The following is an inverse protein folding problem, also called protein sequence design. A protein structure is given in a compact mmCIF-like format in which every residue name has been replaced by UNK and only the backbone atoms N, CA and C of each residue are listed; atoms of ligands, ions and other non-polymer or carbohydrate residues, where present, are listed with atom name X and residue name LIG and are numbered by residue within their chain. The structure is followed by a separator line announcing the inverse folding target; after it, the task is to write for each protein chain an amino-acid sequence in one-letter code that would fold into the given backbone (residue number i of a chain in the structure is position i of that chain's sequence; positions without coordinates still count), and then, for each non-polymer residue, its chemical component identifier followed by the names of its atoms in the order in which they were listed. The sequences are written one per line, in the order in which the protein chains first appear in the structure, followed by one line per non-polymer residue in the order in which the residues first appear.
data_IF_727491487485
#
_entry.id   IF_727491487485
#
_cell.length_a   1.000
_cell.length_b   1.000
_cell.length_c   1.000
_cell.angle_alpha   90.00
_cell.angle_beta   90.00
_cell.angle_gamma   90.00
#
_symmetry.space_group_name_H-M   'P 1'
#
loop_
_entity.id
_entity.type
_entity.pdbx_description
1 polymer ?
#
# COMPACT_ATOMS: atom_id res chain seq x y z
N UNK A 1 -15.94 5.34 17.13
CA UNK A 1 -15.18 4.95 16.15
C UNK A 1 -15.31 6.21 14.91
N UNK A 2 -16.18 6.96 14.32
CA UNK A 2 -16.62 7.72 14.05
C UNK A 2 -16.04 8.93 13.96
N UNK A 3 -16.07 9.82 15.23
CA UNK A 3 -15.14 10.72 15.66
C UNK A 3 -13.81 10.25 15.56
N UNK A 4 -12.91 9.46 15.95
CA UNK A 4 -11.84 8.65 16.02
C UNK A 4 -11.29 8.68 14.74
N UNK A 5 -11.77 8.85 13.67
CA UNK A 5 -11.64 8.24 12.18
C UNK A 5 -11.67 9.70 11.73
N UNK A 6 -13.06 10.21 11.85
CA UNK A 6 -12.71 12.10 11.45
C UNK A 6 -11.96 12.66 11.81
N UNK A 7 -11.42 12.70 13.36
CA UNK A 7 -10.40 13.05 13.46
C UNK A 7 -9.05 12.98 12.85
N UNK A 8 -8.67 11.62 12.79
CA UNK A 8 -7.52 10.92 12.12
C UNK A 8 -7.39 11.82 10.81
N UNK A 9 -8.64 11.78 9.86
CA UNK A 9 -8.98 11.59 8.41
C UNK A 9 -8.48 13.77 8.58
N UNK A 10 -8.84 14.11 9.20
CA UNK A 10 -8.99 15.67 9.47
C UNK A 10 -10.70 16.08 8.20
N UNK A 11 -11.38 14.75 7.90
CA UNK A 11 -12.39 15.35 7.82
C UNK A 11 -13.69 15.58 8.71
N UNK A 12 -14.51 16.76 8.00
CA UNK A 12 -15.88 16.97 8.76
C UNK A 12 -17.18 16.00 8.68
N UNK A 13 -17.06 15.23 7.46
CA UNK A 13 -17.92 14.38 6.91
C UNK A 13 -17.19 13.13 7.00
N UNK A 14 -18.50 11.80 7.46
CA UNK A 14 -17.95 10.82 7.13
C UNK A 14 -18.94 9.48 7.06
N UNK A 15 -19.82 9.64 6.09
CA UNK A 15 -20.85 8.92 5.47
C UNK A 15 -20.62 7.63 4.87
N UNK A 16 -21.28 6.30 5.39
CA UNK A 16 -21.10 4.88 5.20
C UNK A 16 -21.67 5.09 3.26
N UNK A 17 -20.92 4.56 1.99
CA UNK A 17 -21.92 4.59 1.07
C UNK A 17 -22.46 2.73 0.94
N UNK A 18 -22.63 2.30 2.38
CA UNK A 18 -22.73 1.18 1.74
C UNK A 18 -21.97 -0.01 0.74
N UNK A 19 -21.75 0.38 0.24
CA UNK A 19 -20.45 -1.06 -0.14
C UNK A 19 -19.54 -1.27 0.67
N UNK A 20 -20.09 -2.35 1.19
CA UNK A 20 -18.85 -3.58 1.88
C UNK A 20 -17.83 -4.29 1.34
N UNK A 21 -16.73 -4.61 1.17
CA UNK A 21 -16.07 -5.55 0.57
C UNK A 21 -16.04 -6.48 2.33
N UNK A 22 -17.46 -7.71 2.04
CA UNK A 22 -16.80 -8.55 3.08
C UNK A 22 -16.01 -9.99 2.25
N UNK A 23 -15.60 -10.88 3.01
CA UNK A 23 -14.79 -11.96 2.35
C UNK A 23 -13.33 -12.32 2.86
N UNK A 24 -12.95 -11.64 3.64
CA UNK A 24 -11.37 -11.55 4.11
C UNK A 24 -11.42 -11.33 5.56
N UNK A 25 -10.10 -11.92 6.16
CA UNK A 25 -9.91 -11.81 7.66
C UNK A 25 -10.10 -10.43 8.23
N UNK A 26 -10.31 -9.40 7.26
CA UNK A 26 -10.79 -7.83 7.76
C UNK A 26 -12.34 -7.46 6.96
N UNK A 27 -12.64 -6.21 7.65
CA UNK A 27 -14.25 -5.82 7.24
C UNK A 27 -13.60 -4.59 6.66
N UNK A 28 -14.05 -4.94 5.39
CA UNK A 28 -14.13 -3.76 4.39
C UNK A 28 -15.49 -3.05 4.50
N UNK A 29 -15.15 -1.65 4.26
CA UNK A 29 -16.35 -0.37 3.96
C UNK A 29 -15.90 0.50 3.35
N UNK A 30 -16.88 1.30 2.48
CA UNK A 30 -16.49 2.85 1.80
C UNK A 30 -16.54 3.82 2.47
N UNK A 31 -16.33 4.87 2.55
CA UNK A 31 -16.93 6.23 3.14
C UNK A 31 -17.11 7.24 2.21
N UNK A 32 -17.98 8.41 2.00
CA UNK A 32 -18.06 9.48 1.50
C UNK A 32 -17.17 10.40 2.43
N UNK A 33 -16.35 11.43 2.32
CA UNK A 33 -15.55 12.41 2.46
C UNK A 33 -16.39 13.65 2.06
N UNK A 34 -15.59 14.75 2.88
CA UNK A 34 -15.36 16.14 2.00
C UNK A 34 -14.31 16.69 1.55
N UNK A 35 -13.25 15.26 1.39
CA UNK A 35 -12.01 15.16 0.93
C UNK A 35 -12.16 14.09 -0.15
N UNK A 36 -13.17 13.37 -0.55
CA UNK A 36 -13.27 12.42 -1.13
C UNK A 36 -13.93 10.96 -0.71
N UNK A 37 -14.02 10.17 -1.66
CA UNK A 37 -14.39 8.73 -0.97
C UNK A 37 -12.77 7.59 -0.80
N UNK A 38 -13.50 7.48 0.55
CA UNK A 38 -12.30 6.47 1.14
C UNK A 38 -12.60 4.99 1.29
N UNK A 39 -11.87 4.00 1.46
CA UNK A 39 -12.07 2.71 1.79
C UNK A 39 -11.23 2.28 3.27
N UNK A 40 -12.19 2.00 3.97
CA UNK A 40 -11.25 1.34 4.89
C UNK A 40 -11.62 0.55 5.48
N UNK A 41 -10.39 -0.88 6.01
CA UNK A 41 -9.81 -1.91 6.73
C UNK A 41 -10.26 -2.00 7.73
N UNK A 42 -10.90 -2.47 8.42
CA UNK A 42 -11.23 -3.14 9.94
C UNK A 42 -10.54 -4.27 10.69
N UNK A 43 -9.97 -4.88 11.68
CA UNK A 43 -9.71 -5.99 12.37
C UNK A 43 -9.73 -5.39 14.00
N UNK A 44 -10.03 -5.93 14.91
CA UNK A 44 -10.01 -6.27 16.25
C UNK A 44 -9.55 -7.02 17.22
N UNK A 45 -8.32 -7.94 16.10
CA UNK A 45 -7.97 -8.47 16.74
C UNK A 45 -6.00 -8.06 17.28
N UNK A 46 -5.61 -8.21 18.06
CA UNK A 46 -4.13 -7.50 18.71
C UNK A 46 -3.16 -7.75 18.11
N UNK A 47 -2.83 -8.00 16.40
CA UNK A 47 -1.60 -8.39 15.63
C UNK A 47 -2.04 -7.21 14.75
N UNK A 48 -3.38 -6.88 14.34
CA UNK A 48 -3.94 -6.22 13.24
C UNK A 48 -2.94 -5.13 12.57
N UNK A 49 -2.47 -4.26 13.96
CA UNK A 49 -2.02 -2.79 13.59
C UNK A 49 -0.66 -3.26 13.18
N UNK A 50 0.42 -4.82 13.39
CA UNK A 50 1.40 -4.56 12.40
C UNK A 50 1.27 -5.48 11.07
N UNK A 51 0.24 -5.88 10.85
CA UNK A 51 -0.56 -6.63 9.84
C UNK A 51 -0.72 -5.23 8.49
N UNK A 52 -1.55 -4.23 9.13
CA UNK A 52 -1.84 -2.92 8.49
C UNK A 52 -0.68 -2.57 7.94
N UNK A 53 0.05 -1.97 9.23
CA UNK A 53 1.58 -1.20 8.83
C UNK A 53 2.39 -1.97 7.76
N UNK A 54 2.15 -3.33 8.06
CA UNK A 54 3.07 -4.40 6.47
C UNK A 54 2.31 -3.57 5.63
N UNK A 55 0.69 -4.03 5.23
CA UNK A 55 0.19 -3.29 4.08
C UNK A 55 0.29 -2.25 3.50
N UNK A 56 0.05 -1.23 4.24
CA UNK A 56 1.00 -0.35 4.17
C UNK A 56 1.76 0.75 3.01
N UNK A 57 2.99 -0.26 3.93
CA UNK A 57 4.44 -0.37 3.36
C UNK A 57 4.82 -0.97 1.98
N UNK A 58 3.35 -2.43 1.95
CA UNK A 58 3.68 -3.16 0.95
C UNK A 58 2.89 -2.00 -0.72
N UNK A 59 1.46 -1.16 -0.29
CA UNK A 59 1.05 -0.63 -1.02
C UNK A 59 1.63 0.71 -1.86
N UNK A 60 2.59 1.23 -0.76
CA UNK A 60 3.54 2.47 -0.41
C UNK A 60 4.86 2.05 -1.55
N UNK A 61 5.07 0.98 -2.08
CA UNK A 61 6.21 0.17 -2.37
C UNK A 61 5.93 0.09 -3.95
N UNK A 62 4.52 -0.52 -4.27
CA UNK A 62 3.71 -0.64 -5.35
C UNK A 62 3.74 0.42 -6.18
N UNK A 63 3.30 1.53 -5.26
CA UNK A 63 2.87 2.97 -6.04
C UNK A 63 3.63 3.33 -6.57
N UNK A 64 4.88 3.22 -5.54
CA UNK A 64 6.14 3.81 -5.93
C UNK A 64 6.97 3.30 -7.74
N UNK A 65 6.55 2.15 -7.98
CA UNK A 65 7.09 1.91 -9.29
C UNK A 65 6.08 2.17 -10.11
N UNK A 66 5.36 2.94 -9.98
CA UNK A 66 4.26 3.15 -11.37
C UNK A 66 3.84 2.42 -12.06
N UNK A 67 3.74 1.21 -11.87
CA UNK A 67 4.01 0.29 -12.90
C UNK A 67 2.18 -0.13 -12.84
N UNK A 68 1.93 -0.70 -12.01
CA UNK A 68 0.21 -0.99 -11.94
C UNK A 68 -0.63 -0.21 -10.87
N UNK A 69 -1.75 -0.44 -10.83
CA UNK A 69 -2.62 0.79 -10.62
C UNK A 69 -2.91 -0.18 -8.98
N UNK A 70 -2.55 0.31 -7.88
CA UNK A 70 -3.15 0.08 -6.47
C UNK A 70 -3.80 1.14 -5.85
N UNK A 71 -4.53 1.00 -4.73
CA UNK A 71 -5.29 2.21 -4.31
C UNK A 71 -4.10 2.63 -3.24
N UNK A 72 -3.95 3.91 -3.22
CA UNK A 72 -3.54 5.24 -2.52
C UNK A 72 -3.31 4.31 -0.64
N UNK A 73 -2.45 4.17 -0.38
CA UNK A 73 -2.58 3.73 1.27
C UNK A 73 -2.30 5.69 1.66
N UNK A 74 -3.16 5.74 3.40
CA UNK A 74 -3.75 7.30 3.75
C UNK A 74 -2.84 6.94 4.94
N UNK A 75 -3.11 6.40 5.92
CA UNK A 75 -2.86 6.12 7.18
C UNK A 75 -3.35 4.92 7.74
N UNK A 76 -2.98 4.04 8.90
CA UNK A 76 -3.23 3.30 9.97
C UNK A 76 -3.44 3.75 11.09
N UNK A 77 -4.72 4.01 11.94
CA UNK A 77 -5.61 4.04 12.66
C UNK A 77 -5.67 3.38 13.87
N UNK A 78 -5.41 3.13 14.99
CA UNK A 78 -6.21 2.57 16.44
C UNK A 78 -6.93 3.52 16.62
N UNK A 79 -8.55 2.73 16.70
CA UNK A 79 -9.55 3.02 17.59
C UNK A 79 -9.71 2.59 18.59
N UNK A 80 -10.64 3.55 19.69
CA UNK A 80 -11.26 2.49 20.74
C UNK A 80 -12.00 1.13 20.46
N UNK A 81 -11.25 0.48 21.61
CA UNK A 81 -11.35 -1.32 21.69
C UNK A 81 -11.06 -1.79 20.56
N UNK A 82 -9.68 -1.62 20.86
CA UNK A 82 -8.39 -2.74 20.00
C UNK A 82 -8.93 -2.87 18.82
N UNK A 83 -9.38 -1.83 17.71
CA UNK A 83 -10.00 -2.05 16.53
C UNK A 83 -9.02 -1.08 15.79
N UNK A 84 -7.72 -1.57 14.80
CA UNK A 84 -7.36 -0.91 13.94
C UNK A 84 -7.49 -0.91 13.35
N UNK A 85 -7.60 0.41 12.21
CA UNK A 85 -8.10 0.60 10.78
C UNK A 85 -6.86 0.81 9.90
N UNK A 86 -7.01 0.63 8.86
CA UNK A 86 -6.14 0.89 7.34
C UNK A 86 -7.18 1.09 6.60
N UNK A 87 -6.84 2.48 6.65
CA UNK A 87 -7.72 3.84 5.30
C UNK A 87 -6.90 4.37 3.85
N UNK A 88 -7.29 4.37 2.80
CA UNK A 88 -6.40 4.13 1.52
C UNK A 88 -7.85 4.42 0.39
N UNK A 89 -7.42 4.99 -0.58
CA UNK A 89 -7.82 4.97 -1.60
C UNK A 89 -9.52 4.76 -1.86
N UNK A 90 -10.57 4.45 -2.18
CA UNK A 90 -11.98 4.13 -2.45
C UNK A 90 -11.19 3.64 -4.37
N UNK A 91 -11.16 2.37 -4.64
CA UNK A 91 -11.05 2.21 -5.94
C UNK A 91 -12.63 2.01 -6.66
N UNK A 92 -12.74 2.32 -7.65
CA UNK A 92 -14.21 1.91 -8.38
C UNK A 92 -14.04 0.82 -9.38
N UNK A 93 -14.26 -0.34 -8.94
CA UNK A 93 -13.51 -1.87 -9.17
C UNK A 93 -14.68 -2.07 -10.73
N UNK A 94 -13.74 -2.24 -11.96
CA UNK A 94 -14.49 -2.74 -12.71
C UNK A 94 -13.89 -4.29 -12.89
N UNK A 95 -14.66 -5.23 -14.42
CA UNK A 95 -14.55 -5.80 -14.83
C UNK A 95 -13.22 -5.82 -15.71
N UNK A 96 -11.90 -6.81 -15.39
CA UNK A 96 -11.00 -6.75 -15.91
C UNK A 96 -10.95 -7.53 -17.60
N UNK A 97 -12.10 -8.04 -18.19
CA UNK A 97 -12.44 -8.70 -19.27
C UNK A 97 -11.77 -7.91 -20.69
N UNK A 98 -11.87 -6.57 -20.62
CA UNK A 98 -11.19 -5.55 -21.59
C UNK A 98 -9.69 -5.76 -21.52
N UNK A 99 -9.21 -5.67 -20.12
CA UNK A 99 -7.81 -5.21 -19.36
C UNK A 99 -7.29 -6.07 -19.08
N UNK A 100 -6.84 -7.70 -19.08
CA UNK A 100 -5.98 -8.45 -18.33
C UNK A 100 -5.48 -8.26 -19.16
N UNK A 101 -4.82 -8.07 -20.66
CA UNK A 101 -3.63 -8.25 -21.26
C UNK A 101 -2.99 -6.99 -20.55
N UNK A 102 -2.91 -5.88 -20.66
CA UNK A 102 -2.76 -4.45 -19.99
C UNK A 102 -1.98 -5.06 -18.79
N UNK A 103 -3.10 -5.71 -17.89
CA UNK A 103 -2.85 -6.24 -16.44
C UNK A 103 -1.40 -7.44 -16.45
N UNK A 104 -1.34 -7.78 -17.29
CA UNK A 104 -0.24 -8.91 -17.26
C UNK A 104 0.88 -7.75 -17.59
N UNK A 105 0.88 -7.41 -18.93
CA UNK A 105 2.48 -6.47 -19.03
C UNK A 105 2.80 -5.58 -17.95
N UNK A 106 1.40 -5.04 -16.90
CA UNK A 106 2.06 -4.21 -15.62
C UNK A 106 2.24 -5.07 -14.80
N UNK A 107 2.21 -6.24 -14.62
CA UNK A 107 2.89 -6.73 -13.61
C UNK A 107 4.26 -7.58 -13.78
N UNK A 108 4.55 -7.85 -15.17
CA UNK A 108 5.62 -8.17 -15.66
C UNK A 108 7.00 -6.98 -15.40
N UNK A 109 6.20 -5.34 -15.70
CA UNK A 109 7.02 -4.81 -15.63
C UNK A 109 6.87 -4.24 -14.03
N UNK A 110 6.20 -4.69 -13.17
CA UNK A 110 6.27 -4.20 -11.72
C UNK A 110 7.36 -5.41 -11.33
N UNK A 111 7.28 -6.66 -11.74
CA UNK A 111 8.23 -7.78 -11.58
C UNK A 111 10.19 -7.24 -11.80
N UNK A 112 9.72 -6.42 -12.92
CA UNK A 112 11.19 -6.35 -13.69
C UNK A 112 11.64 -5.10 -12.96
N UNK A 113 10.77 -4.28 -12.71
CA UNK A 113 11.21 -2.53 -12.08
C UNK A 113 12.20 -2.78 -11.34
N UNK A 114 12.53 -3.34 -10.11
CA UNK A 114 14.09 -3.09 -9.55
C UNK A 114 15.52 -3.84 -10.10
N UNK A 115 15.21 -4.80 -10.94
CA UNK A 115 16.56 -5.57 -11.94
C UNK A 115 16.99 -4.34 -12.99
N UNK A 116 16.17 -3.55 -13.68
CA UNK A 116 16.07 -2.30 -14.64
C UNK A 116 16.73 -0.90 -13.83
N UNK A 117 16.21 -0.78 -12.48
CA UNK A 117 16.51 0.11 -12.02
C UNK A 117 18.13 -0.25 -11.79
N UNK A 118 18.16 -1.17 -11.53
CA UNK A 118 19.93 -1.74 -10.91
C UNK A 118 20.67 -1.45 -12.05
N UNK A 119 20.44 -2.23 -13.52
CA UNK A 119 21.01 -1.96 -14.92
C UNK A 119 21.17 -0.06 -14.91
N UNK A 120 20.43 0.57 -14.75
CA UNK A 120 20.19 2.12 -14.93
C UNK A 120 21.34 2.74 -14.41
N UNK A 121 21.24 2.72 -12.92
CA UNK A 121 22.40 2.68 -12.01
C UNK A 121 23.70 2.58 -12.10
N UNK A 122 23.67 1.16 -12.93
CA UNK A 122 25.18 0.55 -13.26
C UNK A 122 25.89 1.17 -14.41
N UNK A 123 24.98 1.51 -15.24
CA UNK A 123 25.42 2.12 -16.12
C UNK A 123 25.95 3.46 -15.97
N UNK A 124 25.13 4.09 -15.24
CA UNK A 124 25.49 5.84 -14.83
C UNK A 124 26.67 5.63 -13.81
N UNK A 125 26.84 4.93 -12.77
CA UNK A 125 27.90 4.97 -12.30
C UNK A 125 28.84 4.53 -13.07
N UNK A 126 29.05 4.07 -14.38
CA UNK A 126 30.40 3.77 -15.09
C UNK A 126 30.59 4.62 -15.40
N UNK A 127 29.82 6.03 -16.39
CA UNK A 127 29.76 7.24 -17.29
C UNK A 127 30.69 8.49 -16.03
N UNK A 128 31.95 8.64 -16.37
CA UNK A 128 32.66 9.88 -15.87
C UNK A 128 32.16 10.98 -15.86
N UNK A 129 31.97 12.07 -15.37
CA UNK A 129 30.83 13.43 -15.70
C UNK A 129 29.63 13.35 -15.40
N UNK A 130 29.06 12.77 -15.04
CA UNK A 130 27.15 12.69 -14.39
C UNK A 130 27.58 13.32 -13.30
N UNK A 131 26.99 14.99 -12.61
CA UNK A 131 26.97 15.15 -11.36
C UNK A 131 26.08 13.97 -10.43
N UNK A 132 25.60 13.71 -9.58
CA UNK A 132 24.93 13.62 -8.50
C UNK A 132 23.59 14.20 -8.76
N UNK A 133 22.81 13.21 -10.01
CA UNK A 133 21.65 13.66 -9.74
C UNK A 133 20.50 12.68 -9.01
N UNK A 134 20.16 13.52 -7.81
CA UNK A 134 19.31 13.11 -7.07
C UNK A 134 18.27 12.17 -7.23
N UNK A 135 18.23 10.84 -7.53
CA UNK A 135 16.84 9.98 -7.42
C UNK A 135 16.98 9.24 -6.30
N UNK A 136 15.83 9.51 -5.27
CA UNK A 136 15.53 9.17 -3.99
C UNK A 136 14.86 7.92 -3.89
N UNK A 137 15.01 7.28 -5.40
CA UNK A 137 14.92 5.26 -5.25
C UNK A 137 16.60 4.97 -4.96
N UNK A 138 16.52 4.09 -4.16
CA UNK A 138 17.64 2.88 -4.01
C UNK A 138 17.41 1.78 -4.75
N UNK A 139 18.38 0.88 -5.56
CA UNK A 139 17.72 -0.30 -6.09
C UNK A 139 18.03 -1.39 -4.70
N UNK A 140 17.00 -2.09 -4.47
CA UNK A 140 17.39 -3.24 -3.44
C UNK A 140 18.09 -4.32 -3.77
N UNK A 141 19.16 -4.37 -3.07
CA UNK A 141 19.97 -6.15 -2.66
C UNK A 141 19.64 -6.69 -2.00
N UNK A 142 18.52 -7.12 -1.69
CA UNK A 142 17.82 -8.02 -0.97
C UNK A 142 16.53 -8.14 -1.08
N UNK A 143 15.80 -9.46 -1.07
CA UNK A 143 14.24 -8.85 -1.04
C UNK A 143 13.69 -8.94 0.25
N UNK A 144 12.93 -7.91 0.26
CA UNK A 144 12.73 -7.15 1.44
C UNK A 144 11.81 -6.16 2.14
N UNK A 145 10.79 -5.94 2.69
CA UNK A 145 10.19 -5.01 3.11
C UNK A 145 11.25 -4.01 4.59
N UNK A 146 11.16 -2.72 4.64
CA UNK A 146 11.75 -2.23 6.05
C UNK A 146 10.74 -2.62 7.76
N UNK A 147 9.28 -3.25 7.19
CA UNK A 147 8.47 -3.07 8.30
C UNK A 147 8.21 -4.62 8.02
N UNK A 148 8.00 -5.14 8.84
CA UNK A 148 6.72 -6.60 8.66
C UNK A 148 5.52 -6.69 8.00
N UNK A 149 5.91 -7.55 6.82
CA UNK A 149 4.67 -8.08 6.41
C UNK A 149 4.43 -9.08 6.46
N UNK A 150 2.63 -9.20 5.95
CA UNK A 150 2.03 -10.09 6.65
C UNK A 150 0.98 -11.09 5.82
N UNK A 151 1.31 -12.80 5.99
CA UNK A 151 0.09 -13.18 4.99
C UNK A 151 -1.17 -13.46 6.22
N UNK A 152 -2.10 -13.19 5.98
CA UNK A 152 -3.05 -12.90 7.08
C UNK A 152 -2.39 -12.48 8.60
N UNK A 153 -2.29 -13.02 9.69
CA UNK A 153 -1.51 -12.70 10.74
C UNK A 153 -0.37 -13.38 10.77
N UNK A 154 0.14 -13.99 9.95
CA UNK A 154 1.48 -14.72 10.06
C UNK A 154 2.48 -13.80 9.02
N UNK A 155 3.74 -13.73 9.96
CA UNK A 155 4.44 -12.41 9.29
C UNK A 155 5.34 -13.35 8.44
N UNK A 156 5.47 -12.58 7.32
CA UNK A 156 6.38 -13.38 6.14
C UNK A 156 8.01 -12.84 6.43
N UNK A 157 8.41 -14.21 6.32
CA UNK A 157 10.84 -14.28 6.04
C UNK A 157 10.96 -13.55 5.00
N UNK A 158 11.78 -12.33 5.39
CA UNK A 158 12.68 -11.30 4.55
C UNK A 158 12.63 -9.75 4.72
N UNK A 159 11.84 -9.46 5.67
CA UNK A 159 11.75 -8.29 6.22
C UNK A 159 12.82 -7.96 7.07
N UNK A 160 13.96 -6.66 6.52
CA UNK A 160 15.00 -6.20 7.17
C UNK A 160 15.08 -5.63 8.28
N UNK A 161 14.94 -6.33 9.48
CA UNK A 161 14.78 -5.63 10.76
C UNK A 161 16.49 -5.07 10.55
N UNK A 162 16.34 -3.64 10.55
CA UNK A 162 17.75 -3.39 10.61
C UNK A 162 18.39 -3.25 12.24
N UNK A 163 18.93 -4.42 12.60
CA UNK A 163 19.37 -4.15 14.10
C UNK A 163 20.79 -2.81 14.33
#
# INVERSE_FOLDING_TARGET
MEDALKGALGTALLRPTGHSGGGCISQGRSYDTDRGRVFVKSNSEGEARRMFEGEMASLEAILKTQTVRVPKPIKVVELPGDNTVLVMEHLEMKTLNRHSALLGTQLADLHLHNQQFREKMKKEGSTVGKGQGQMEVQFVDRFGFHTVTCCGYLPQVGCTSSD
#
